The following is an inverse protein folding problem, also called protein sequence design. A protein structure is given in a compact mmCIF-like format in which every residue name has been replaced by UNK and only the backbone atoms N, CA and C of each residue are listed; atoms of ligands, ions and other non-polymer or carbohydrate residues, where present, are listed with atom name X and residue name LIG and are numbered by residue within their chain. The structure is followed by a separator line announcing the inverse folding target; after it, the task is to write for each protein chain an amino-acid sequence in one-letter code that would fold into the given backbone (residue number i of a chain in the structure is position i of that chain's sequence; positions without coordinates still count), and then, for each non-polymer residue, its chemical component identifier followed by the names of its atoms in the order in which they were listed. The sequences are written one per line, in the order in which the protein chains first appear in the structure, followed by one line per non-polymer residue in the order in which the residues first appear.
data_IF_476578322108
#
_entry.id   IF_476578322108
#
_cell.length_a   1.000
_cell.length_b   1.000
_cell.length_c   1.000
_cell.angle_alpha   90.00
_cell.angle_beta   90.00
_cell.angle_gamma   90.00
#
_symmetry.space_group_name_H-M   'P 1'
#
loop_
_entity.id
_entity.type
_entity.pdbx_description
1 polymer ?
#
# COMPACT_ATOMS: atom_id res chain seq x y z
N UNK A 1 29.53 -68.22 -7.95
CA UNK A 1 28.37 -67.93 -6.55
C UNK A 1 29.59 -66.49 -6.69
N UNK A 2 28.58 -65.23 -6.90
CA UNK A 2 27.40 -64.78 -7.36
C UNK A 2 27.14 -64.12 -5.67
N UNK A 3 26.91 -62.57 -5.33
CA UNK A 3 26.65 -61.35 -6.41
C UNK A 3 27.27 -60.49 -5.37
N UNK A 4 26.97 -59.21 -5.65
CA UNK A 4 27.67 -57.87 -5.34
C UNK A 4 26.52 -57.85 -4.13
N UNK A 5 27.42 -56.95 -3.63
CA UNK A 5 26.48 -56.63 -2.22
C UNK A 5 25.91 -55.38 -2.82
N UNK A 6 24.87 -54.85 -3.03
CA UNK A 6 24.15 -53.85 -3.48
C UNK A 6 24.13 -52.63 -2.25
N UNK A 7 24.71 -51.95 -2.14
CA UNK A 7 24.92 -50.02 -1.90
C UNK A 7 23.49 -49.49 -1.86
N UNK A 8 23.14 -49.59 -0.28
CA UNK A 8 21.69 -49.66 0.02
C UNK A 8 21.86 -48.06 -0.35
N UNK A 9 21.34 -47.00 -1.05
CA UNK A 9 21.26 -45.56 -1.71
C UNK A 9 20.10 -44.62 -0.30
N UNK A 10 20.70 -44.60 0.62
CA UNK A 10 19.36 -44.03 1.89
C UNK A 10 18.96 -42.74 1.08
N UNK A 11 17.96 -42.81 0.48
CA UNK A 11 17.51 -41.63 0.09
C UNK A 11 16.40 -40.93 1.23
N UNK A 12 16.68 -39.90 1.95
CA UNK A 12 15.74 -38.95 2.99
C UNK A 12 15.08 -38.51 2.34
N UNK A 13 13.59 -38.44 2.33
CA UNK A 13 12.14 -37.85 1.63
C UNK A 13 12.00 -36.71 3.13
N UNK A 14 12.76 -35.25 2.85
CA UNK A 14 11.95 -34.63 3.54
C UNK A 14 11.07 -33.95 3.47
N UNK A 15 9.73 -33.83 4.08
CA UNK A 15 8.36 -33.00 3.52
C UNK A 15 8.19 -31.96 4.39
N UNK A 16 8.86 -30.47 3.78
CA UNK A 16 8.75 -29.02 4.32
C UNK A 16 6.95 -28.93 3.96
N UNK A 17 6.30 -28.69 5.60
CA UNK A 17 5.15 -27.79 5.54
C UNK A 17 5.66 -26.02 5.55
N UNK A 18 5.58 -25.81 4.77
CA UNK A 18 5.87 -24.20 5.04
C UNK A 18 4.59 -23.20 5.37
N UNK A 19 4.23 -22.98 6.42
CA UNK A 19 3.44 -21.89 7.03
C UNK A 19 2.94 -20.72 5.75
N UNK A 20 1.70 -21.14 5.84
CA UNK A 20 0.81 -19.44 4.38
C UNK A 20 1.08 -18.33 5.48
N UNK A 21 1.51 -17.65 5.10
CA UNK A 21 1.66 -15.87 5.77
C UNK A 21 0.53 -15.70 4.92
N UNK A 22 -0.72 -15.56 5.53
CA UNK A 22 -1.73 -14.93 5.12
C UNK A 22 -1.35 -13.22 4.88
N UNK A 23 -1.11 -13.19 4.09
CA UNK A 23 -1.55 -11.69 3.60
C UNK A 23 -3.30 -10.64 4.58
N UNK A 24 -3.15 -10.43 5.67
CA UNK A 24 -3.99 -9.72 6.13
C UNK A 24 -4.73 -9.16 4.71
N UNK A 25 -6.09 -9.52 4.89
CA UNK A 25 -6.67 -8.96 4.00
C UNK A 25 -7.03 -7.51 4.00
N UNK A 26 -6.59 -7.12 3.19
CA UNK A 26 -6.27 -5.58 2.62
C UNK A 26 -7.27 -4.98 3.85
N UNK A 27 -6.96 -4.23 4.89
CA UNK A 27 -7.67 -3.60 5.81
C UNK A 27 -8.18 -2.63 4.54
N UNK A 28 -9.86 -2.56 4.31
CA UNK A 28 -10.65 -1.88 3.26
C UNK A 28 -9.86 -0.07 2.83
N UNK A 29 -9.25 0.10 2.65
CA UNK A 29 -8.73 1.42 2.04
C UNK A 29 -9.60 2.13 2.14
N UNK A 30 -9.70 3.12 3.05
CA UNK A 30 -10.66 4.28 2.75
C UNK A 30 -10.70 4.56 1.57
N UNK A 31 -11.80 5.61 1.12
CA UNK A 31 -11.75 6.28 -0.06
C UNK A 31 -11.57 7.48 -0.15
N UNK A 32 -10.90 8.68 -0.86
CA UNK A 32 -10.41 9.69 -0.05
C UNK A 32 -11.61 10.74 -0.69
N UNK A 33 -12.53 10.50 0.57
CA UNK A 33 -13.83 11.39 0.37
C UNK A 33 -12.91 13.51 0.63
N UNK A 34 -12.01 13.43 1.32
CA UNK A 34 -11.90 14.83 0.73
C UNK A 34 -11.55 15.38 -0.25
N UNK A 35 -11.39 14.91 -1.53
CA UNK A 35 -11.45 15.09 -3.10
C UNK A 35 -12.99 15.65 -3.59
N UNK A 36 -13.93 15.04 -2.68
CA UNK A 36 -15.24 15.94 -2.95
C UNK A 36 -15.62 17.71 -2.44
N UNK A 37 -14.33 17.72 -1.79
CA UNK A 37 -14.34 19.38 -1.38
C UNK A 37 -14.11 20.28 -2.81
N UNK A 38 -13.36 19.63 -3.45
CA UNK A 38 -13.37 20.52 -5.08
C UNK A 38 -14.41 20.48 -5.79
N UNK A 39 -14.80 21.26 -6.13
CA UNK A 39 -16.07 21.61 -6.72
C UNK A 39 -16.09 21.06 -7.85
N UNK A 40 -14.82 20.84 -8.81
CA UNK A 40 -15.04 20.22 -9.92
C UNK A 40 -14.76 18.56 -10.31
N UNK A 41 -14.02 18.10 -9.03
CA UNK A 41 -14.32 16.75 -8.84
C UNK A 41 -15.30 16.22 -8.42
N UNK A 42 -16.31 17.06 -7.37
CA UNK A 42 -18.00 16.87 -7.28
C UNK A 42 -18.51 16.90 -7.99
N UNK A 43 -18.91 17.48 -9.07
CA UNK A 43 -19.28 17.25 -11.04
C UNK A 43 -19.40 16.36 -10.97
N UNK A 44 -17.76 16.26 -11.47
CA UNK A 44 -17.28 15.10 -11.77
C UNK A 44 -17.65 14.08 -11.67
N UNK A 45 -17.78 13.69 -10.61
CA UNK A 45 -18.33 12.49 -9.58
C UNK A 45 -19.85 12.07 -9.73
N UNK A 46 -20.55 12.86 -9.31
CA UNK A 46 -21.91 13.20 -10.14
C UNK A 46 -22.49 12.92 -11.55
N UNK A 47 -21.80 13.62 -12.23
CA UNK A 47 -21.50 12.62 -13.86
C UNK A 47 -21.66 11.60 -13.94
N UNK A 48 -20.34 11.18 -13.47
CA UNK A 48 -19.73 9.51 -13.64
C UNK A 48 -20.98 8.45 -13.10
N UNK A 49 -21.71 9.03 -11.57
CA UNK A 49 -22.73 8.53 -11.16
C UNK A 49 -24.14 8.31 -12.20
N UNK A 50 -24.80 9.72 -12.66
CA UNK A 50 -25.68 9.51 -13.60
C UNK A 50 -25.60 8.87 -14.61
N UNK A 51 -24.50 8.57 -15.43
CA UNK A 51 -24.03 7.90 -16.70
C UNK A 51 -23.96 6.30 -15.58
N UNK A 52 -23.54 5.97 -14.59
CA UNK A 52 -23.42 4.42 -14.19
C UNK A 52 -25.25 3.71 -14.36
N UNK A 53 -25.54 4.61 -13.46
CA UNK A 53 -27.07 4.26 -12.99
C UNK A 53 -28.03 4.30 -14.42
N UNK A 54 -27.87 5.50 -14.95
CA UNK A 54 -28.47 5.40 -16.43
C UNK A 54 -28.35 4.50 -17.40
N UNK A 55 -27.10 3.54 -17.76
CA UNK A 55 -27.00 2.69 -17.87
C UNK A 55 -27.62 1.14 -17.72
N UNK A 56 -27.31 1.30 -16.29
CA UNK A 56 -28.28 -0.06 -15.35
C UNK A 56 -29.39 0.15 -15.53
N UNK A 57 -30.12 1.31 -14.99
CA UNK A 57 -31.60 2.03 -15.87
C UNK A 57 -32.11 1.23 -17.26
N UNK A 58 -31.37 1.52 -18.19
CA UNK A 58 -31.72 1.00 -19.53
C UNK A 58 -31.18 -0.59 -19.68
N UNK A 59 -30.40 -1.28 -18.65
CA UNK A 59 -30.33 -2.49 -18.62
C UNK A 59 -31.29 -2.98 -18.25
N UNK A 60 -31.85 -2.98 -17.06
CA UNK A 60 -33.06 -3.09 -16.16
C UNK A 60 -34.07 -3.33 -17.34
N UNK A 61 -34.89 -2.05 -17.69
CA UNK A 61 -35.57 -2.17 -18.36
C UNK A 61 -35.68 -2.95 -19.65
N UNK A 62 -34.64 -3.98 -20.19
CA UNK A 62 -34.70 -5.17 -21.24
C UNK A 62 -34.91 -6.49 -20.41
N UNK A 63 -34.69 -6.50 -19.55
CA UNK A 63 -35.06 -7.63 -18.64
C UNK A 63 -36.03 -7.69 -17.72
N UNK A 64 -37.49 -8.95 -18.00
CA UNK A 64 -38.46 -9.09 -17.36
C UNK A 64 -38.20 -9.82 -15.72
N UNK A 65 -36.87 -10.01 -15.41
CA UNK A 65 -36.91 -11.06 -14.49
C UNK A 65 -36.43 -10.11 -13.27
N UNK A 66 -37.37 -10.00 -12.30
CA UNK A 66 -37.57 -9.16 -10.72
C UNK A 66 -36.81 -9.45 -9.96
N UNK A 67 -35.30 -8.52 -10.13
CA UNK A 67 -33.98 -9.08 -9.31
C UNK A 67 -34.42 -8.90 -7.97
N UNK A 68 -33.99 -10.25 -6.79
CA UNK A 68 -33.76 -10.12 -5.59
C UNK A 68 -33.69 -8.89 -5.07
N UNK A 69 -34.07 -8.31 -3.52
CA UNK A 69 -34.00 -7.48 -2.76
C UNK A 69 -32.55 -7.39 -2.67
N UNK A 70 -31.75 -8.01 -2.24
CA UNK A 70 -30.57 -8.44 -2.08
C UNK A 70 -29.56 -7.92 -3.15
N UNK A 71 -30.00 -8.35 -3.95
CA UNK A 71 -29.02 -8.24 -5.55
C UNK A 71 -29.30 -7.19 -5.96
N UNK A 72 -30.50 -6.18 -5.83
CA UNK A 72 -30.78 -4.94 -6.19
C UNK A 72 -29.71 -4.27 -5.15
N UNK A 73 -29.85 -4.18 -4.08
CA UNK A 73 -28.92 -3.50 -2.94
C UNK A 73 -27.48 -3.59 -3.34
N UNK A 74 -26.51 -5.22 -3.87
CA UNK A 74 -25.76 -5.11 -3.53
C UNK A 74 -25.02 -4.23 -5.15
N UNK A 75 -26.48 -4.41 -6.04
CA UNK A 75 -25.86 -3.54 -7.30
C UNK A 75 -25.64 -2.17 -6.98
N UNK A 76 -26.30 -1.79 -6.44
CA UNK A 76 -26.47 -0.12 -5.60
C UNK A 76 -25.35 -0.10 -5.13
N UNK A 77 -24.81 -0.96 -4.26
CA UNK A 77 -23.17 -0.37 -2.89
C UNK A 77 -22.20 -0.60 -4.20
N UNK A 78 -22.07 -1.61 -4.92
CA UNK A 78 -21.02 -1.93 -6.03
C UNK A 78 -20.77 -0.75 -7.30
N UNK A 79 -21.78 -0.45 -7.42
CA UNK A 79 -21.65 0.80 -8.32
C UNK A 79 -21.67 2.30 -8.10
N UNK A 80 -21.74 2.70 -6.65
CA UNK A 80 -21.06 3.45 -5.72
C UNK A 80 -19.91 3.32 -5.39
N UNK A 81 -19.32 2.38 -5.30
CA UNK A 81 -18.14 1.66 -4.55
C UNK A 81 -17.08 2.06 -6.14
N UNK A 82 -17.81 1.29 -7.12
CA UNK A 82 -17.03 1.86 -8.51
C UNK A 82 -16.37 3.14 -9.12
N UNK A 83 -17.84 4.12 -8.89
CA UNK A 83 -17.59 5.07 -9.10
C UNK A 83 -16.68 6.12 -8.26
N UNK A 84 -16.80 5.68 -6.91
CA UNK A 84 -16.42 6.12 -6.17
C UNK A 84 -14.44 6.35 -6.12
N UNK A 85 -14.54 5.07 -6.38
CA UNK A 85 -12.86 4.45 -6.39
C UNK A 85 -12.24 4.84 -7.78
N UNK A 86 -12.90 4.99 -8.85
CA UNK A 86 -12.51 5.50 -9.94
C UNK A 86 -11.89 7.53 -10.10
N UNK A 87 -13.48 7.85 -9.64
CA UNK A 87 -13.26 9.16 -9.44
C UNK A 87 -12.21 9.80 -8.35
N UNK A 88 -12.27 9.38 -6.82
CA UNK A 88 -12.02 9.71 -5.58
C UNK A 88 -10.50 9.05 -5.20
N UNK A 89 -10.75 7.48 -6.13
CA UNK A 89 -9.39 6.61 -5.30
C UNK A 89 -9.49 6.26 -3.97
N UNK A 90 -8.69 5.58 -3.81
CA UNK A 90 -8.19 5.43 -2.04
C UNK A 90 -7.41 6.53 -1.79
N UNK A 91 -7.53 6.45 -0.06
CA UNK A 91 -6.68 7.58 0.77
C UNK A 91 -5.31 7.12 0.88
N UNK A 92 -4.12 8.04 0.53
CA UNK A 92 -3.06 7.90 0.60
C UNK A 92 -3.04 7.17 1.72
N UNK A 93 -1.83 6.37 2.31
CA UNK A 93 -1.40 6.29 3.46
C UNK A 93 -0.75 7.66 3.51
N UNK A 94 -1.08 8.81 4.62
CA UNK A 94 -0.35 9.87 4.54
C UNK A 94 0.94 9.86 4.86
N UNK A 95 1.32 10.45 3.44
CA UNK A 95 2.86 10.50 3.78
C UNK A 95 3.43 11.04 4.96
N UNK A 96 3.78 10.89 6.30
CA UNK A 96 4.51 12.08 7.31
C UNK A 96 5.06 12.96 6.50
N UNK A 97 3.83 14.10 6.95
CA UNK A 97 3.98 15.55 6.68
C UNK A 97 5.11 16.21 6.77
N UNK A 98 6.22 15.92 8.10
CA UNK A 98 7.18 15.89 9.03
C UNK A 98 8.23 15.64 8.06
N UNK A 99 7.96 14.69 7.46
CA UNK A 99 9.33 14.12 6.35
C UNK A 99 9.76 14.90 5.12
N UNK A 100 11.14 15.04 5.01
CA UNK A 100 11.75 15.75 3.84
C UNK A 100 12.01 15.02 2.65
N UNK A 101 12.10 15.56 1.49
CA UNK A 101 11.93 14.66 0.11
C UNK A 101 13.29 13.85 0.48
N UNK A 102 14.26 14.80 0.98
CA UNK A 102 15.84 13.97 1.06
C UNK A 102 16.01 13.10 1.68
N UNK A 103 15.00 12.83 2.90
CA UNK A 103 15.21 11.87 3.78
C UNK A 103 14.26 10.32 3.14
N UNK A 104 13.14 11.13 2.48
CA UNK A 104 12.34 10.08 1.36
C UNK A 104 13.54 9.52 0.61
N UNK A 105 14.31 10.00 -0.42
CA UNK A 105 15.36 9.62 -1.49
C UNK A 105 16.05 8.55 -0.45
N UNK A 106 16.59 8.90 0.85
CA UNK A 106 17.62 8.37 1.53
C UNK A 106 17.02 6.90 1.65
N UNK A 107 15.45 6.84 2.55
CA UNK A 107 14.65 5.47 2.54
C UNK A 107 14.36 4.81 1.11
N UNK A 108 14.80 5.08 -0.13
CA UNK A 108 14.56 4.91 -1.40
C UNK A 108 15.87 3.93 -1.76
N UNK A 109 17.06 4.63 -1.11
CA UNK A 109 18.50 3.91 -1.34
C UNK A 109 18.27 2.43 -0.40
N UNK A 110 17.85 2.88 0.81
CA UNK A 110 17.91 1.74 1.69
C UNK A 110 17.29 0.14 1.50
N UNK A 111 16.07 0.82 0.69
CA UNK A 111 15.53 -0.06 -0.17
C UNK A 111 16.03 -0.98 -1.04
N UNK A 112 17.02 -0.05 -1.78
CA UNK A 112 17.59 -0.88 -3.20
C UNK A 112 18.31 -1.39 -2.42
N UNK A 113 19.59 -1.36 -1.77
CA UNK A 113 20.24 -2.09 -0.54
C UNK A 113 19.68 -3.42 -0.36
N UNK A 114 18.11 -3.03 0.33
CA UNK A 114 17.48 -4.11 0.52
C UNK A 114 17.40 -5.59 -0.21
N UNK A 115 16.86 -5.06 -1.43
CA UNK A 115 16.62 -5.90 -2.48
C UNK A 115 17.79 -6.35 -2.78
N UNK A 116 18.85 -5.26 -3.05
CA UNK A 116 20.51 -6.43 -3.58
C UNK A 116 20.99 -7.35 -2.13
N UNK A 117 20.09 -7.26 -1.45
CA UNK A 117 21.10 -8.64 -0.48
C UNK A 117 20.10 -9.83 -0.79
N UNK A 118 19.13 -9.32 -1.09
CA UNK A 118 17.93 -10.70 -1.46
C UNK A 118 18.36 -11.43 -2.54
N UNK A 119 18.94 -10.86 -3.94
CA UNK A 119 18.89 -11.64 -5.03
C UNK A 119 20.33 -11.54 -4.90
N UNK A 120 21.40 -11.17 -4.05
CA UNK A 120 22.99 -11.78 -4.38
C UNK A 120 23.41 -12.94 -3.69
N UNK A 121 23.68 -13.89 -4.01
CA UNK A 121 23.83 -15.61 -4.25
C UNK A 121 25.41 -15.28 -3.39
N UNK A 122 26.26 -14.64 -3.40
CA UNK A 122 27.54 -14.70 -3.32
C UNK A 122 27.94 -14.34 -1.49
N UNK A 123 28.11 -14.85 -0.47
CA UNK A 123 28.59 -14.52 0.76
C UNK A 123 29.44 -13.64 1.20
N UNK A 124 30.22 -13.47 0.43
CA UNK A 124 31.11 -12.40 0.39
C UNK A 124 30.63 -10.90 -0.30
N UNK A 125 30.00 -10.90 -1.05
CA UNK A 125 29.01 -9.72 -1.36
C UNK A 125 28.11 -9.43 -0.71
N UNK A 126 27.38 -10.05 0.05
CA UNK A 126 26.01 -10.16 0.50
C UNK A 126 26.41 -9.41 1.92
N UNK A 127 27.91 -9.62 2.33
CA UNK A 127 27.84 -9.08 3.49
C UNK A 127 28.68 -7.79 3.45
N UNK A 128 29.42 -7.17 2.46
CA UNK A 128 30.03 -5.99 1.97
C UNK A 128 28.34 -4.91 1.44
N UNK A 129 26.95 -5.68 0.98
CA UNK A 129 25.78 -4.93 0.58
C UNK A 129 25.46 -4.62 2.22
N UNK A 130 25.25 -5.99 3.28
CA UNK A 130 24.78 -5.85 4.62
C UNK A 130 24.91 -4.70 5.36
N UNK A 131 26.33 -4.11 4.96
CA UNK A 131 27.30 -3.36 5.69
C UNK A 131 26.86 -1.70 5.63
N UNK A 132 26.79 -1.60 3.78
CA UNK A 132 26.51 -0.32 3.46
C UNK A 132 24.60 -0.42 3.69
N UNK A 133 24.09 -1.65 3.86
CA UNK A 133 22.98 -0.91 4.48
C UNK A 133 22.78 -0.48 5.86
N UNK A 134 23.14 -1.50 6.70
CA UNK A 134 23.38 -0.84 8.05
C UNK A 134 24.11 0.64 8.15
N UNK A 135 25.13 0.91 7.10
CA UNK A 135 25.20 2.41 7.74
C UNK A 135 24.06 3.66 6.71
N UNK A 136 23.37 2.44 5.68
CA UNK A 136 22.71 3.95 5.08
C UNK A 136 21.23 3.71 6.09
N UNK A 137 20.72 2.66 7.15
CA UNK A 137 19.93 2.23 8.27
C UNK A 137 20.08 3.88 8.82
N UNK A 138 21.49 3.85 9.30
CA UNK A 138 22.09 4.77 10.62
C UNK A 138 21.13 6.15 9.99
N UNK A 139 21.85 6.53 8.55
CA UNK A 139 21.41 7.63 8.09
C UNK A 139 20.24 8.28 8.27
N UNK A 140 19.25 7.38 7.43
CA UNK A 140 17.96 7.36 7.44
C UNK A 140 17.15 7.72 8.57
N UNK A 141 17.49 6.82 9.79
CA UNK A 141 17.45 6.95 11.31
C UNK A 141 17.72 8.40 11.57
N UNK A 142 18.97 8.80 11.13
CA UNK A 142 19.42 10.22 11.78
C UNK A 142 18.23 11.24 11.10
N UNK A 143 18.26 11.38 9.35
CA UNK A 143 17.73 12.14 8.88
C UNK A 143 15.86 12.36 9.14
N UNK A 144 15.56 11.18 9.75
CA UNK A 144 13.88 11.36 10.42
C UNK A 144 14.21 11.89 11.56
N UNK A 145 15.15 11.37 12.52
CA UNK A 145 15.15 11.97 13.45
C UNK A 145 15.02 14.06 14.00
N UNK A 146 15.86 14.36 12.63
CA UNK A 146 15.73 15.71 12.78
C UNK A 146 15.38 16.64 11.73
N UNK A 147 14.35 15.99 10.73
CA UNK A 147 12.99 16.03 10.45
C UNK A 147 11.91 16.27 11.10
N UNK A 148 11.89 15.68 12.22
CA UNK A 148 10.94 15.83 13.03
C UNK A 148 10.91 16.70 13.95
N UNK A 149 12.20 16.88 14.46
CA UNK A 149 13.02 18.38 15.10
C UNK A 149 11.94 19.29 14.83
N UNK A 150 12.80 19.25 13.00
CA UNK A 150 12.24 20.77 13.24
C UNK A 150 11.08 21.19 12.78
N UNK A 151 10.06 19.83 12.43
CA UNK A 151 8.69 20.03 12.32
C UNK A 151 8.01 20.42 13.66
N UNK A 152 8.25 19.47 14.87
CA UNK A 152 7.89 19.88 16.31
C UNK A 152 8.24 21.21 16.64
N UNK A 153 9.26 21.88 15.74
CA UNK A 153 10.02 23.73 16.65
C UNK A 153 9.38 24.30 15.52
N UNK A 154 8.91 24.03 14.36
CA UNK A 154 7.99 24.98 13.44
C UNK A 154 6.72 24.71 13.79
N UNK A 155 5.99 24.10 14.38
CA UNK A 155 4.87 23.90 15.13
C UNK A 155 4.92 24.86 16.19
N UNK A 156 5.28 24.87 16.80
CA UNK A 156 5.64 25.75 18.04
C UNK A 156 6.00 26.83 18.03
N UNK A 157 6.75 27.35 16.49
CA UNK A 157 7.06 28.91 16.60
C UNK A 157 5.48 29.12 15.96
N UNK A 158 4.97 28.75 15.11
CA UNK A 158 3.64 28.79 14.39
C UNK A 158 2.10 29.19 15.79
N UNK A 159 2.36 28.06 16.83
CA UNK A 159 1.52 28.68 17.74
C UNK A 159 1.77 29.65 18.63
N UNK A 160 3.15 29.78 19.19
CA UNK A 160 3.66 31.13 19.60
C UNK A 160 2.86 32.10 19.01
N UNK A 161 3.67 32.24 17.85
CA UNK A 161 2.81 33.40 16.50
C UNK A 161 1.43 33.56 16.51
N UNK A 162 0.10 32.63 16.54
CA UNK A 162 -0.91 32.95 17.00
C UNK A 162 -1.20 33.56 18.44
N UNK A 163 -0.82 32.70 19.47
CA UNK A 163 -1.27 33.77 20.49
C UNK A 163 -0.63 35.06 20.88
N UNK A 164 0.21 35.08 19.95
CA UNK A 164 1.02 36.89 20.68
C UNK A 164 -0.18 37.59 19.42
N UNK A 165 -1.25 37.06 18.60
CA UNK A 165 -2.29 37.87 17.47
C UNK A 165 -3.54 37.65 18.40
N UNK A 166 -3.96 37.15 19.07
CA UNK A 166 -4.99 36.78 19.18
C UNK A 166 -4.83 37.37 20.55
#
# INVERSE_FOLDING_TARGET
MSEFAVVWMRTANIKLKLRKVEQQGQQGRQLNIGKLKCQNINKEFVLELRNRFGALGALADSTDEDPDIHTKWETIKNTYVEAATKILGYRDKKNKEWLTPGTWQKIEQKKQLKAKILNTKSLRLQKQVKEAYKTKDKEVKKSARNDKRAFVEMLGCKAEGAARRG
#
